data_IF_905492101639
#
_entry.id   IF_905492101639
#
_cell.length_a   1.000
_cell.length_b   1.000
_cell.length_c   1.000
_cell.angle_alpha   90.00
_cell.angle_beta   90.00
_cell.angle_gamma   90.00
#
_symmetry.space_group_name_H-M   'P 1'
#
loop_
_entity.id
_entity.type
_entity.pdbx_description
1 polymer ?
#
# COMPACT_ATOMS: atom_id res chain seq x y z
N UNK A 1 9.70 -12.48 -10.77
CA UNK A 1 10.28 -13.23 -9.28
C UNK A 1 9.56 -12.74 -7.87
N UNK A 2 9.15 -12.82 -7.03
CA UNK A 2 8.04 -12.41 -5.83
C UNK A 2 8.67 -10.93 -5.71
N UNK A 3 10.29 -10.52 -5.65
CA UNK A 3 10.32 -9.70 -5.39
C UNK A 3 10.21 -8.27 -6.63
N UNK A 4 10.05 -9.18 -7.90
CA UNK A 4 9.78 -8.15 -8.99
C UNK A 4 8.26 -7.92 -9.03
N UNK A 5 7.65 -8.52 -7.97
CA UNK A 5 6.22 -8.23 -8.09
C UNK A 5 6.03 -7.13 -7.32
N UNK A 6 6.33 -7.04 -5.95
CA UNK A 6 6.46 -6.00 -5.18
C UNK A 6 7.31 -4.77 -5.16
N UNK A 7 8.15 -4.88 -6.35
CA UNK A 7 8.73 -3.77 -6.33
C UNK A 7 8.20 -3.25 -7.35
N UNK A 8 7.56 -3.62 -8.67
CA UNK A 8 6.24 -2.91 -9.85
C UNK A 8 5.12 -2.25 -8.97
N UNK A 9 5.06 -2.94 -7.84
CA UNK A 9 3.57 -2.50 -7.25
C UNK A 9 3.74 -1.23 -6.43
N UNK A 10 5.05 -1.42 -5.79
CA UNK A 10 5.28 -0.28 -5.23
C UNK A 10 6.07 1.10 -6.25
N UNK A 11 6.74 0.79 -7.56
CA UNK A 11 6.91 1.50 -8.37
C UNK A 11 5.59 2.10 -8.98
N UNK A 12 4.16 1.21 -9.00
CA UNK A 12 2.97 2.04 -9.54
C UNK A 12 2.64 2.16 -8.64
N UNK A 13 2.37 2.31 -7.33
CA UNK A 13 2.27 3.27 -6.20
C UNK A 13 2.57 4.54 -6.25
N UNK A 14 3.87 4.38 -6.07
CA UNK A 14 5.09 6.42 -6.08
C UNK A 14 4.34 6.43 -7.26
N UNK A 15 4.22 6.45 -8.24
CA UNK A 15 4.12 7.25 -9.86
C UNK A 15 2.64 7.44 -9.65
N UNK A 16 1.58 6.99 -8.78
CA UNK A 16 0.22 7.14 -9.46
C UNK A 16 -0.58 6.40 -9.83
N UNK A 17 0.23 5.20 -10.81
CA UNK A 17 0.04 4.54 -11.68
C UNK A 17 -1.21 3.20 -11.14
N UNK A 18 -2.51 3.47 -10.99
CA UNK A 18 -3.52 2.55 -10.20
C UNK A 18 -3.25 1.45 -11.09
N UNK A 19 -3.67 1.22 -12.85
CA UNK A 19 -3.61 0.48 -13.10
C UNK A 19 -2.46 -0.32 -13.22
N UNK A 20 -1.36 0.21 -13.09
CA UNK A 20 -0.09 -0.74 -12.47
C UNK A 20 0.12 -1.33 -11.33
N UNK A 21 -0.80 -0.54 -10.31
CA UNK A 21 -0.58 -1.41 -8.75
C UNK A 21 -1.86 -2.45 -9.14
N UNK A 22 -2.74 -2.05 -10.04
CA UNK A 22 -4.22 -3.59 -9.78
C UNK A 22 -3.42 -4.57 -10.63
N UNK A 23 -2.87 -4.31 -11.83
CA UNK A 23 -1.85 -5.71 -12.49
C UNK A 23 -1.26 -6.79 -11.54
N UNK A 24 -1.11 -6.11 -10.41
CA UNK A 24 0.09 -6.82 -9.41
C UNK A 24 -0.25 -7.63 -8.52
N UNK A 25 -1.88 -7.58 -8.47
CA UNK A 25 -3.12 -8.35 -7.56
C UNK A 25 -4.14 -9.52 -8.47
N UNK A 26 -3.95 -10.12 -7.48
CA UNK A 26 -5.73 -11.19 -8.01
C UNK A 26 -7.13 -10.41 -8.41
N UNK A 27 -7.88 -10.89 -8.97
CA UNK A 27 -9.35 -10.27 -8.67
C UNK A 27 -10.31 -10.05 -7.48
N UNK A 28 -9.79 -11.21 -6.63
CA UNK A 28 -10.37 -11.06 -5.62
C UNK A 28 -9.16 -10.74 -4.17
N UNK A 29 -8.89 -9.60 -4.91
CA UNK A 29 -7.36 -9.57 -4.03
C UNK A 29 -8.00 -8.98 -2.52
N UNK A 30 -7.22 -9.22 -1.27
CA UNK A 30 -7.87 -8.50 -0.05
C UNK A 30 -6.47 -7.73 0.38
N UNK A 31 -7.41 -6.53 0.84
CA UNK A 31 -6.47 -5.23 1.22
C UNK A 31 -6.78 -4.71 2.58
N UNK A 32 -5.93 -4.94 3.27
CA UNK A 32 -5.90 -4.43 4.92
C UNK A 32 -5.12 -3.03 5.13
N UNK A 33 -5.57 -2.02 6.33
CA UNK A 33 -4.65 -1.40 6.64
C UNK A 33 -4.91 -1.53 8.01
N UNK A 34 -4.23 -1.91 8.89
CA UNK A 34 -3.98 -2.13 10.07
C UNK A 34 -3.30 -0.75 10.73
N UNK A 35 -3.84 -0.39 11.40
CA UNK A 35 -3.57 1.07 12.20
C UNK A 35 -2.54 0.53 14.00
N UNK A 36 -1.86 1.23 14.63
CA UNK A 36 -1.78 1.08 16.38
C UNK A 36 -2.63 1.82 16.57
N UNK A 37 -3.28 2.25 16.53
CA UNK A 37 -4.51 2.57 16.93
C UNK A 37 -5.84 1.55 17.38
N UNK A 38 -5.78 0.29 16.43
CA UNK A 38 -6.54 -0.80 16.50
C UNK A 38 -7.82 -0.55 15.47
N UNK A 39 -7.50 -0.11 14.68
CA UNK A 39 -8.08 0.28 13.57
C UNK A 39 -7.78 -0.41 12.39
N UNK A 40 -8.74 -1.31 12.14
CA UNK A 40 -8.60 -2.30 10.94
C UNK A 40 -9.16 -2.26 9.90
N UNK A 41 -9.29 -1.70 8.50
CA UNK A 41 -9.86 -1.30 7.50
C UNK A 41 -9.24 -2.51 6.39
N UNK A 42 -10.49 -3.25 6.13
CA UNK A 42 -10.48 -4.27 5.15
C UNK A 42 -11.15 -4.28 3.90
N UNK A 43 -10.65 -4.29 2.50
CA UNK A 43 -11.32 -4.30 0.96
C UNK A 43 -11.00 -5.12 0.46
N UNK A 44 -12.01 -5.65 0.01
CA UNK A 44 -12.00 -7.18 -0.96
C UNK A 44 -12.31 -6.26 -2.70
N UNK A 45 -11.66 -6.79 -3.40
CA UNK A 45 -11.26 -6.91 -4.58
C UNK A 45 -10.78 -5.86 -5.46
N UNK A 46 -10.68 -5.80 -6.45
CA UNK A 46 -9.75 -5.21 -7.62
C UNK A 46 -10.59 -3.30 -7.43
N UNK A 47 -11.51 -3.45 -7.37
CA UNK A 47 -12.74 -2.20 -7.82
C UNK A 47 -12.74 -1.88 -6.21
N UNK A 48 -12.62 -2.25 -5.30
CA UNK A 48 -12.23 -1.63 -3.57
C UNK A 48 -10.93 -0.83 -3.53
N UNK A 49 -10.00 -1.91 -4.28
CA UNK A 49 -8.45 -1.44 -3.97
C UNK A 49 -8.50 -0.28 -5.01
N UNK A 50 -8.88 0.11 -6.09
CA UNK A 50 -9.18 0.80 -6.52
C UNK A 50 -9.30 2.66 -6.15
N UNK A 51 -10.85 2.03 -5.74
CA UNK A 51 -11.16 3.44 -4.83
C UNK A 51 -10.34 3.95 -3.69
N UNK A 52 -9.71 3.11 -2.99
CA UNK A 52 -8.80 3.36 -2.08
C UNK A 52 -7.99 4.35 -2.18
N UNK A 53 -6.87 3.16 -3.43
CA UNK A 53 -5.57 3.41 -4.16
C UNK A 53 -6.25 5.38 -4.72
N UNK A 54 -7.46 5.64 -5.67
CA UNK A 54 -7.64 7.54 -5.78
C UNK A 54 -7.67 8.06 -4.51
N UNK A 55 -8.83 7.27 -3.50
CA UNK A 55 -8.49 8.16 -1.96
C UNK A 55 -7.65 8.85 -1.46
N UNK A 56 -6.85 7.75 -1.42
CA UNK A 56 -5.25 7.88 -0.69
C UNK A 56 -4.42 8.87 -1.56
N UNK A 57 -4.81 8.78 -3.40
CA UNK A 57 -4.03 9.57 -4.46
C UNK A 57 -4.23 11.21 -3.77
N UNK A 58 -5.71 11.38 -3.38
CA UNK A 58 -6.03 12.90 -3.47
C UNK A 58 -6.10 13.16 -2.35
N UNK A 59 -5.63 12.46 -1.20
CA UNK A 59 -5.21 12.78 0.29
C UNK A 59 -4.07 13.51 -0.01
N UNK A 60 -3.09 13.17 -0.70
CA UNK A 60 -1.25 13.73 -0.42
C UNK A 60 -1.42 14.28 -1.75
N UNK A 61 -0.39 15.76 -1.57
CA UNK A 61 0.23 16.29 -2.74
C UNK A 61 1.43 15.30 -3.20
N UNK A 62 2.05 14.97 -2.59
CA UNK A 62 3.24 13.64 -2.46
C UNK A 62 2.74 12.24 -1.81
N UNK A 63 3.15 11.34 -2.47
CA UNK A 63 3.37 10.03 -1.47
C UNK A 63 4.05 9.32 -2.18
N UNK A 64 5.24 8.07 -1.13
CA UNK A 64 6.12 7.50 -1.81
C UNK A 64 6.41 6.29 -0.66
N UNK A 65 6.23 5.20 -1.00
CA UNK A 65 6.92 4.19 -0.57
C UNK A 65 8.14 4.05 -0.66
N UNK A 66 9.27 3.53 0.55
CA UNK A 66 10.55 2.78 0.38
C UNK A 66 10.47 1.45 0.98
N UNK A 67 10.86 0.43 -0.05
CA UNK A 67 11.75 -0.40 0.55
C UNK A 67 12.12 -0.48 1.55
N UNK A 68 12.50 -0.78 2.41
CA UNK A 68 13.75 -0.31 3.57
C UNK A 68 14.16 -2.19 3.61
N UNK A 69 13.44 -2.97 3.57
CA UNK A 69 13.91 -4.48 3.99
C UNK A 69 12.86 -5.50 3.01
N UNK A 70 13.12 -6.81 2.37
CA UNK A 70 12.12 -7.54 2.36
C UNK A 70 12.94 -9.30 2.58
N UNK A 71 11.92 -9.73 3.07
CA UNK A 71 11.75 -11.08 3.26
C UNK A 71 11.37 -11.98 2.57
N UNK A 72 11.69 -12.68 1.86
CA UNK A 72 10.66 -13.48 1.19
C UNK A 72 10.72 -15.29 1.47
N UNK A 73 9.45 -15.95 1.76
CA UNK A 73 9.53 -17.68 2.06
C UNK A 73 7.68 -18.25 1.92
N UNK A 74 7.96 -19.52 1.39
CA UNK A 74 6.98 -20.16 1.23
C UNK A 74 5.30 -19.44 0.75
N UNK A 75 5.93 -18.24 -0.38
CA UNK A 75 5.19 -18.05 -0.86
C UNK A 75 3.99 -16.66 -0.59
N UNK A 76 5.02 -16.36 0.61
CA UNK A 76 5.01 -14.91 0.94
C UNK A 76 5.54 -13.73 1.23
N UNK A 77 5.68 -12.91 1.62
CA UNK A 77 6.86 -11.65 1.23
C UNK A 77 6.02 -10.80 2.70
N UNK A 78 7.47 -10.51 3.37
CA UNK A 78 7.31 -9.29 4.49
C UNK A 78 8.18 -7.99 3.91
N UNK A 79 7.86 -7.14 3.88
CA UNK A 79 8.44 -5.89 3.41
C UNK A 79 8.57 -5.00 4.82
N UNK A 80 9.99 -4.26 5.24
CA UNK A 80 9.48 -2.68 5.63
C UNK A 80 9.80 -2.00 4.93
N UNK A 81 8.49 -0.72 5.36
CA UNK A 81 8.25 0.37 4.81
C UNK A 81 8.21 1.50 5.06
N UNK A 82 8.99 2.43 4.59
CA UNK A 82 9.13 3.86 4.73
C UNK A 82 8.31 4.55 3.95
N UNK A 83 6.95 4.84 4.69
CA UNK A 83 5.88 5.87 3.76
C UNK A 83 6.49 7.50 4.28
N UNK A 84 6.23 8.14 3.20
CA UNK A 84 6.35 9.57 3.35
C UNK A 84 5.22 10.23 2.46
N UNK A 85 4.70 11.38 3.04
CA UNK A 85 3.68 11.82 2.44
C UNK A 85 3.24 13.10 2.96
N UNK A 86 3.10 14.08 1.76
CA UNK A 86 2.57 15.59 2.22
C UNK A 86 1.43 15.55 2.15
N UNK A 87 0.26 16.11 3.12
CA UNK A 87 -1.21 15.99 2.93
C UNK A 87 -1.36 17.35 1.99
N UNK A 88 -2.01 17.01 1.15
CA UNK A 88 -3.25 17.99 0.13
C UNK A 88 -4.41 18.71 0.92
N UNK A 89 -5.02 18.06 1.94
CA UNK A 89 -6.22 18.61 2.31
C UNK A 89 -5.99 18.08 4.13
N UNK A 90 -7.22 18.71 5.12
CA UNK A 90 -6.64 18.54 6.38
C UNK A 90 -7.73 16.80 6.34
N UNK A 91 -6.13 15.88 7.22
CA UNK A 91 -6.74 14.57 7.00
C UNK A 91 -7.58 14.05 8.24
N UNK A 92 -8.22 12.75 8.33
CA UNK A 92 -8.69 12.67 9.22
C UNK A 92 -8.29 12.40 10.23
N UNK A 93 -6.65 12.10 10.75
CA UNK A 93 -5.84 12.07 11.87
C UNK A 93 -5.41 13.27 12.30
N UNK A 94 -5.28 14.51 11.75
CA UNK A 94 -5.64 15.77 12.30
C UNK A 94 -4.34 16.51 11.52
N UNK A 95 -3.54 15.48 10.91
CA UNK A 95 -2.38 16.40 10.27
C UNK A 95 -3.32 17.57 9.22
N UNK A 96 -3.11 18.85 8.91
CA UNK A 96 -3.40 20.47 8.27
C UNK A 96 -2.56 19.96 6.53
N UNK A 97 -3.22 20.27 5.88
CA UNK A 97 -2.82 20.57 4.13
C UNK A 97 -1.58 21.23 4.43
N UNK A 98 -0.38 20.38 3.72
CA UNK A 98 0.53 20.97 3.24
C UNK A 98 1.70 20.35 4.92
N UNK A 99 1.26 19.79 5.89
CA UNK A 99 2.26 18.88 6.82
C UNK A 99 2.68 17.82 6.02
N UNK A 100 3.88 17.43 6.42
CA UNK A 100 4.45 15.86 5.98
C UNK A 100 4.40 15.11 6.84
N UNK A 101 4.04 13.70 6.47
CA UNK A 101 3.82 12.84 7.48
C UNK A 101 5.21 11.26 6.71
N UNK A 102 5.51 11.09 7.82
CA UNK A 102 6.19 10.16 7.67
C UNK A 102 5.96 8.99 8.64
N UNK A 103 6.06 7.80 8.53
CA UNK A 103 5.66 6.53 9.18
C UNK A 103 6.49 5.11 8.77
N UNK A 104 7.02 4.58 9.57
CA UNK A 104 7.75 3.27 9.08
C UNK A 104 6.77 2.33 9.98
N UNK A 105 6.53 1.47 8.73
CA UNK A 105 5.57 0.05 8.99
C UNK A 105 6.19 -0.84 8.26
N UNK A 106 5.30 -1.84 8.40
CA UNK A 106 5.67 -3.30 7.96
C UNK A 106 4.12 -3.62 6.96
N UNK A 107 4.83 -4.11 5.34
CA UNK A 107 3.45 -4.61 4.21
C UNK A 107 4.16 -6.36 3.74
N UNK A 108 2.49 -6.72 4.12
CA UNK A 108 2.84 -8.50 4.30
C UNK A 108 2.14 -8.83 2.96
N UNK A 109 2.46 -9.76 2.06
CA UNK A 109 2.34 -9.86 0.88
C UNK A 109 2.15 -11.73 0.70
N UNK A 110 0.56 -11.68 0.32
CA UNK A 110 0.12 -13.19 0.22
C UNK A 110 0.07 -13.06 -1.55
N UNK A 111 0.59 -14.72 -1.90
CA UNK A 111 0.86 -14.79 -3.19
C UNK A 111 0.10 -15.52 -3.63
N UNK A 112 -1.04 -16.09 -5.13
CA UNK A 112 -1.87 -16.59 -5.69
C UNK A 112 -1.29 -17.01 -6.96
N UNK A 113 0.29 -17.64 -7.25
CA UNK A 113 0.50 -17.82 -8.94
C UNK A 113 2.04 -16.74 -8.96
N UNK A 114 1.72 -16.29 -9.50
CA UNK A 114 2.27 -14.81 -9.66
C UNK A 114 2.10 -13.34 -9.41
N UNK A 115 0.58 -13.35 -8.83
CA UNK A 115 -0.26 -12.18 -8.51
C UNK A 115 -0.27 -12.55 -6.93
N UNK A 116 -0.78 -10.66 -6.44
CA UNK A 116 -0.64 -10.88 -4.67
C UNK A 116 -2.07 -11.30 -4.26
N UNK A 117 -2.46 -12.19 -3.79
CA UNK A 117 -3.91 -12.39 -3.28
C UNK A 117 -4.04 -11.48 -2.23
N UNK A 118 -3.16 -11.34 -1.39
CA UNK A 118 -3.61 -9.96 0.32
C UNK A 118 -2.10 -9.29 -0.17
N UNK A 119 -2.82 -7.88 0.40
CA UNK A 119 -1.63 -6.77 0.77
C UNK A 119 -2.38 -6.52 2.21
N UNK A 120 -1.25 -6.31 3.22
CA UNK A 120 -1.48 -5.94 4.31
C UNK A 120 -0.88 -4.55 4.94
N UNK A 121 -1.26 -3.78 5.20
CA UNK A 121 -0.85 -2.99 6.05
C UNK A 121 -0.64 -2.18 7.07
N UNK A 122 0.88 -2.31 7.86
CA UNK A 122 0.62 -2.28 9.33
C UNK A 122 1.26 -0.85 9.86
N UNK A 123 1.02 0.08 10.23
CA UNK A 123 1.28 1.12 10.61
C UNK A 123 1.01 1.88 11.88
#
# INVERSE_FOLDING_TARGET
MIEDMITRYIKSYNSRDIEGMLDCVTEDVVFENISNHGQTMTFEGRDKMREVAELSGHAFSYRRQKLVSLVIGQGKAAAEIEFEGKAAVDLPNGRKAGETIKIRGASFFEFRGQLMSRVADYS
#
